data_IF_405616748294
#
_entry.id   IF_405616748294
#
_cell.length_a   1.000
_cell.length_b   1.000
_cell.length_c   1.000
_cell.angle_alpha   90.00
_cell.angle_beta   90.00
_cell.angle_gamma   90.00
#
_symmetry.space_group_name_H-M   'P 1'
#
loop_
_entity.id
_entity.type
_entity.pdbx_description
1 polymer ?
#
# COMPACT_ATOMS: atom_id res chain seq x y z
N UNK A 1 18.58 -1.62 25.82
CA UNK A 1 17.45 -2.63 24.57
C UNK A 1 17.34 -1.12 23.41
N UNK A 2 17.72 -0.77 22.78
CA UNK A 2 17.24 0.19 21.62
C UNK A 2 16.06 -0.02 21.45
N UNK A 3 14.98 1.42 21.85
CA UNK A 3 14.11 1.49 21.18
C UNK A 3 13.47 1.10 19.50
N UNK A 4 13.42 -0.08 18.94
CA UNK A 4 12.92 0.08 17.39
C UNK A 4 12.71 1.76 17.10
N UNK A 5 12.59 1.73 16.06
CA UNK A 5 12.15 2.80 14.93
C UNK A 5 11.01 2.51 14.35
N UNK A 6 10.40 3.44 14.14
CA UNK A 6 8.80 3.64 14.28
C UNK A 6 8.42 2.33 12.84
N UNK A 7 9.05 2.42 12.02
CA UNK A 7 8.92 1.81 10.37
C UNK A 7 9.25 0.14 10.77
N UNK A 8 10.53 -0.13 12.08
CA UNK A 8 10.73 -1.17 12.24
C UNK A 8 9.42 -2.20 13.23
N UNK A 9 9.16 -1.07 13.96
CA UNK A 9 7.64 -1.45 14.50
C UNK A 9 6.59 -1.92 13.80
N UNK A 10 6.02 -1.60 12.85
CA UNK A 10 5.43 -1.41 12.12
C UNK A 10 5.31 -2.68 11.00
N UNK A 11 6.87 -3.15 10.65
CA UNK A 11 7.11 -4.00 9.11
C UNK A 11 7.00 -5.46 10.14
N UNK A 12 7.57 -5.35 11.74
CA UNK A 12 7.10 -6.48 12.71
C UNK A 12 5.99 -6.93 13.15
N UNK A 13 4.65 -6.00 12.73
CA UNK A 13 3.56 -6.60 12.62
C UNK A 13 3.00 -6.61 11.59
N UNK A 14 3.48 -6.46 10.76
CA UNK A 14 3.04 -6.87 8.62
C UNK A 14 3.65 -8.16 8.80
N UNK A 15 4.97 -8.47 9.20
CA UNK A 15 5.62 -9.47 9.36
C UNK A 15 4.99 -11.01 9.43
N UNK A 16 3.95 -10.65 10.57
CA UNK A 16 2.98 -11.97 10.91
C UNK A 16 2.38 -12.67 9.45
N UNK A 17 1.61 -11.47 8.74
CA UNK A 17 0.93 -11.55 7.79
C UNK A 17 1.40 -11.45 6.77
N UNK A 18 2.01 -10.82 6.22
CA UNK A 18 2.68 -10.47 5.17
C UNK A 18 4.44 -11.14 4.37
N UNK A 19 4.12 -11.50 3.91
CA UNK A 19 5.93 -11.64 2.89
C UNK A 19 6.24 -9.69 2.77
N UNK A 20 7.61 -9.60 3.93
CA UNK A 20 8.38 -8.42 4.20
C UNK A 20 9.37 -8.77 2.80
N UNK A 21 9.70 -7.51 2.11
CA UNK A 21 11.16 -7.50 1.10
C UNK A 21 11.77 -6.49 1.48
N UNK A 22 12.47 -6.13 2.40
CA UNK A 22 13.13 -4.75 2.46
C UNK A 22 14.21 -4.57 1.27
N UNK A 23 14.49 -3.55 1.50
CA UNK A 23 15.39 -2.50 -0.05
C UNK A 23 15.03 -3.18 -1.37
N UNK A 24 13.46 -2.92 -1.42
CA UNK A 24 12.76 -3.19 -2.64
C UNK A 24 13.11 -2.39 -3.98
N UNK A 25 13.48 -2.97 -5.46
CA UNK A 25 13.39 -1.94 -6.25
C UNK A 25 11.98 -1.98 -7.18
N UNK A 26 11.63 -0.42 -7.06
CA UNK A 26 10.49 -0.47 -8.39
C UNK A 26 11.10 0.89 -9.07
N UNK A 27 11.61 -0.02 -10.54
CA UNK A 27 12.34 0.60 -11.55
C UNK A 27 13.52 0.93 -11.48
N UNK A 28 14.06 2.25 -11.10
CA UNK A 28 15.49 2.73 -10.47
C UNK A 28 15.26 3.52 -8.92
N UNK A 29 14.55 3.23 -8.79
CA UNK A 29 13.50 3.48 -7.19
C UNK A 29 14.36 2.12 -6.30
N UNK A 30 14.98 2.61 -4.76
CA UNK A 30 14.61 1.89 -3.89
C UNK A 30 13.93 2.39 -2.77
N UNK A 31 13.44 1.53 -2.32
CA UNK A 31 11.97 1.67 -1.32
C UNK A 31 12.62 1.06 0.06
N UNK A 32 12.33 1.07 1.05
CA UNK A 32 12.68 0.94 2.54
C UNK A 32 12.08 -0.83 2.67
N UNK A 33 10.36 -0.70 2.11
CA UNK A 33 10.19 -2.38 2.29
C UNK A 33 8.88 -2.28 1.19
N UNK A 34 8.68 -3.58 1.01
CA UNK A 34 7.67 -4.53 0.35
C UNK A 34 6.83 -4.79 0.84
N UNK A 35 5.58 -5.08 1.47
CA UNK A 35 4.64 -5.74 1.70
C UNK A 35 3.94 -6.55 1.11
N UNK A 36 3.59 -8.10 0.71
CA UNK A 36 2.70 -8.70 0.39
C UNK A 36 1.73 -9.50 0.74
N UNK A 37 0.34 -9.30 0.67
CA UNK A 37 -0.15 -10.33 1.21
C UNK A 37 -1.32 -10.83 0.03
N UNK A 38 -1.86 -12.03 -0.04
CA UNK A 38 -2.61 -13.26 -0.69
C UNK A 38 -3.77 -13.69 0.45
N UNK A 39 -4.90 -13.17 -0.33
CA UNK A 39 -5.78 -13.90 0.67
C UNK A 39 -5.89 -15.89 0.72
N UNK A 40 -5.08 -16.20 -0.43
CA UNK A 40 -4.93 -17.92 -0.24
C UNK A 40 -4.43 -18.41 0.53
N UNK A 41 -3.37 -17.52 1.14
CA UNK A 41 -2.59 -17.75 2.27
C UNK A 41 -2.69 -18.06 3.86
N UNK A 42 -3.80 -18.05 4.08
CA UNK A 42 -4.25 -18.23 5.43
C UNK A 42 -4.97 -19.54 5.38
N UNK A 43 -4.06 -20.22 6.39
CA UNK A 43 -4.57 -21.46 7.08
C UNK A 43 -5.59 -21.82 7.57
N UNK A 44 -6.60 -20.44 7.97
CA UNK A 44 -8.09 -20.59 8.99
C UNK A 44 -9.23 -20.01 8.13
N UNK A 45 -9.28 -21.09 6.85
CA UNK A 45 -11.00 -20.92 6.21
C UNK A 45 -11.59 -21.97 6.97
N UNK A 46 -12.12 -22.37 8.24
CA UNK A 46 -13.11 -22.89 8.71
C UNK A 46 -14.34 -22.02 8.89
N UNK A 47 -15.19 -21.81 7.66
CA UNK A 47 -16.64 -22.14 7.47
C UNK A 47 -17.38 -21.41 6.70
N UNK A 48 -17.89 -22.35 5.14
CA UNK A 48 -18.88 -22.24 4.46
C UNK A 48 -18.43 -21.84 3.30
N UNK A 49 -18.44 -23.03 2.50
CA UNK A 49 -18.60 -23.18 1.51
C UNK A 49 -18.38 -22.95 -0.44
N UNK A 50 -17.14 -23.41 -0.60
CA UNK A 50 -16.74 -24.00 -1.72
C UNK A 50 -17.04 -23.03 -2.98
N UNK A 51 -17.69 -22.11 -3.24
CA UNK A 51 -17.58 -21.14 -4.11
C UNK A 51 -16.69 -19.90 -4.06
N UNK A 52 -16.31 -19.76 -2.88
CA UNK A 52 -15.22 -18.42 -2.63
C UNK A 52 -13.81 -19.11 -2.95
N UNK A 53 -13.41 -20.09 -3.57
CA UNK A 53 -12.54 -20.83 -3.23
C UNK A 53 -11.45 -20.24 -4.46
N UNK A 54 -12.13 -19.80 -5.58
CA UNK A 54 -11.23 -18.60 -6.44
C UNK A 54 -10.81 -17.30 -6.78
N UNK A 55 -11.56 -16.74 -5.62
CA UNK A 55 -11.51 -15.29 -5.71
C UNK A 55 -10.17 -14.91 -4.99
N UNK A 56 -9.23 -13.87 -5.51
CA UNK A 56 -7.83 -13.56 -4.65
C UNK A 56 -7.89 -12.35 -4.69
N UNK A 57 -8.03 -11.57 -3.21
CA UNK A 57 -7.09 -10.83 -2.77
C UNK A 57 -6.15 -10.60 -2.36
N UNK A 58 -5.47 -9.28 -3.13
CA UNK A 58 -4.44 -8.80 -2.77
C UNK A 58 -3.74 -7.61 -2.45
N UNK A 59 -2.88 -7.52 -1.60
CA UNK A 59 -2.75 -6.15 -0.70
C UNK A 59 -1.19 -6.49 -0.56
N UNK A 60 -0.60 -4.79 -1.49
CA UNK A 60 0.68 -4.91 -2.13
C UNK A 60 0.67 -3.36 -0.90
N UNK A 61 2.11 -3.35 -0.36
CA UNK A 61 1.87 -2.33 0.88
C UNK A 61 3.43 -1.94 0.53
N UNK A 62 3.53 -0.43 0.07
CA UNK A 62 4.89 0.20 -0.13
C UNK A 62 5.36 1.04 1.46
N UNK A 63 6.06 1.02 1.85
CA UNK A 63 6.83 1.90 2.84
C UNK A 63 8.29 2.64 2.42
N UNK A 64 7.68 3.88 2.54
CA UNK A 64 9.02 4.43 2.11
C UNK A 64 9.05 5.34 3.60
N UNK A 65 9.99 5.63 3.90
CA UNK A 65 10.74 6.33 5.00
C UNK A 65 11.73 7.25 4.20
N UNK A 66 11.90 9.12 5.01
CA UNK A 66 12.82 9.88 4.29
C UNK A 66 12.30 10.78 5.65
N UNK A 67 13.57 11.50 5.74
CA UNK A 67 13.68 13.00 6.90
C UNK A 67 12.50 13.41 6.11
N UNK A 68 12.91 14.01 5.19
CA UNK A 68 12.21 14.96 4.40
C UNK A 68 11.32 14.89 3.23
N UNK A 69 9.82 14.83 3.15
CA UNK A 69 9.19 14.61 1.76
C UNK A 69 8.96 15.63 1.28
N UNK A 70 9.21 16.26 -0.16
CA UNK A 70 9.34 17.22 -1.11
C UNK A 70 7.91 16.51 -2.16
N UNK A 71 7.17 17.51 -2.43
CA UNK A 71 6.00 17.64 -3.61
C UNK A 71 6.91 16.14 -4.87
N UNK A 72 7.77 16.60 -5.27
CA UNK A 72 8.29 15.88 -6.22
C UNK A 72 8.20 14.67 -6.04
N UNK A 73 8.96 14.13 -5.34
CA UNK A 73 9.20 12.73 -4.42
C UNK A 73 7.65 12.27 -4.29
N UNK A 74 6.57 13.01 -3.72
CA UNK A 74 5.57 12.84 -3.60
C UNK A 74 4.58 12.02 -5.39
N UNK A 75 5.27 13.07 -5.69
CA UNK A 75 4.22 12.42 -7.47
C UNK A 75 5.23 11.22 -8.18
N UNK A 76 6.25 11.06 -7.97
CA UNK A 76 6.93 10.31 -8.18
C UNK A 76 6.92 8.86 -7.69
N UNK A 77 6.43 9.09 -6.47
CA UNK A 77 5.56 7.53 -6.11
C UNK A 77 4.32 7.25 -6.16
N UNK A 78 3.63 8.09 -6.38
CA UNK A 78 2.08 8.58 -6.70
C UNK A 78 2.26 7.89 -8.50
N UNK A 79 2.64 8.75 -9.58
CA UNK A 79 2.69 7.65 -10.13
C UNK A 79 2.98 6.88 -10.78
N UNK A 80 4.21 6.00 -9.59
CA UNK A 80 4.04 4.66 -10.23
C UNK A 80 2.65 3.35 -10.00
N UNK A 81 2.23 4.18 -8.85
CA UNK A 81 0.75 3.29 -9.32
C UNK A 81 0.39 3.09 -10.45
N UNK A 82 -0.08 3.61 -11.23
CA UNK A 82 -0.76 3.43 -12.91
C UNK A 82 0.46 3.00 -14.01
N UNK A 83 1.85 3.57 -13.39
CA UNK A 83 2.55 2.96 -14.36
C UNK A 83 3.85 2.08 -14.18
N UNK A 84 4.13 1.48 -13.29
CA UNK A 84 4.72 0.50 -12.93
C UNK A 84 4.13 -0.44 -11.80
N UNK A 85 3.14 -0.34 -11.00
CA UNK A 85 2.35 -1.44 -10.01
C UNK A 85 1.35 -2.20 -10.66
N UNK A 86 0.66 -1.13 -10.66
CA UNK A 86 -0.81 -1.65 -11.62
C UNK A 86 -0.05 -2.86 -12.86
N UNK A 87 0.59 -2.17 -14.05
CA UNK A 87 0.94 -3.05 -14.83
C UNK A 87 1.61 -4.50 -14.86
N UNK A 88 2.36 -4.03 -13.78
CA UNK A 88 3.40 -5.08 -14.13
C UNK A 88 3.74 -6.12 -12.50
N UNK A 89 2.69 -5.36 -11.31
CA UNK A 89 2.19 -6.22 -10.22
C UNK A 89 0.72 -7.08 -10.60
N UNK A 90 -0.32 -6.38 -10.80
CA UNK A 90 -1.38 -6.68 -10.82
C UNK A 90 -1.78 -7.39 -12.35
N UNK A 91 -1.31 -6.70 -13.17
CA UNK A 91 -1.89 -7.35 -14.61
C UNK A 91 -0.58 -8.61 -15.04
N UNK A 92 0.70 -8.36 -14.56
CA UNK A 92 1.59 -8.80 -14.82
C UNK A 92 2.29 -8.62 -16.45
N UNK A 93 1.86 -7.96 -17.00
CA UNK A 93 1.91 -7.49 -18.20
C UNK A 93 1.15 -7.54 -19.28
N UNK A 94 -0.20 -8.56 -18.43
CA UNK A 94 -1.10 -8.81 -19.64
C UNK A 94 -2.12 -7.73 -19.74
N UNK A 95 -3.21 -8.28 -20.61
CA UNK A 95 -4.47 -7.27 -20.56
C UNK A 95 -5.19 -7.32 -19.59
N UNK A 96 -5.06 -8.55 -18.63
CA UNK A 96 -6.20 -7.89 -17.33
C UNK A 96 -5.81 -9.15 -16.44
N UNK A 97 -6.38 -8.85 -15.12
CA UNK A 97 -5.43 -9.66 -14.16
C UNK A 97 -5.96 -11.05 -14.18
N UNK A 98 -5.50 -12.24 -13.95
CA UNK A 98 -5.78 -13.91 -13.40
C UNK A 98 -7.61 -13.50 -13.42
N UNK A 99 -8.00 -14.72 -14.39
CA UNK A 99 -9.42 -14.82 -13.72
C UNK A 99 -10.07 -14.66 -12.79
N UNK A 100 -9.43 -15.08 -11.68
CA UNK A 100 -9.81 -15.27 -10.68
C UNK A 100 -9.27 -14.11 -9.51
N UNK A 101 -8.65 -12.95 -9.51
CA UNK A 101 -8.53 -11.43 -9.44
C UNK A 101 -9.97 -11.10 -8.86
N UNK A 102 -10.21 -10.92 -7.89
CA UNK A 102 -11.55 -9.87 -6.89
C UNK A 102 -11.13 -8.29 -6.91
N UNK A 103 -9.68 -8.35 -6.19
CA UNK A 103 -9.09 -7.42 -5.57
C UNK A 103 -7.65 -6.95 -5.45
N UNK A 104 -7.46 -5.82 -5.59
CA UNK A 104 -5.86 -5.21 -5.24
C UNK A 104 -6.02 -4.31 -4.62
N UNK A 105 -5.48 -4.25 -3.76
CA UNK A 105 -5.40 -2.81 -2.83
C UNK A 105 -3.79 -2.67 -2.68
N UNK A 106 -3.52 -1.16 -3.69
CA UNK A 106 -2.01 -0.48 -3.57
C UNK A 106 -1.90 0.30 -2.14
N UNK A 107 -0.99 0.43 -1.54
CA UNK A 107 -1.28 1.30 0.09
C UNK A 107 0.72 1.75 -0.54
N UNK A 108 0.79 3.34 -0.64
CA UNK A 108 1.50 3.90 -0.05
C UNK A 108 2.16 4.90 0.67
N UNK A 109 2.80 4.18 1.63
CA UNK A 109 3.11 5.14 3.07
C UNK A 109 4.35 5.30 3.30
N UNK A 110 3.99 6.78 3.55
CA UNK A 110 5.23 7.66 3.67
C UNK A 110 4.98 7.99 5.25
N UNK A 111 6.51 8.14 5.43
CA UNK A 111 6.61 8.18 7.18
C UNK A 111 8.19 9.41 7.21
N UNK A 112 7.77 10.38 7.37
CA UNK A 112 8.46 11.39 7.26
C UNK A 112 8.69 11.91 9.02
N UNK A 113 9.66 12.96 9.18
CA UNK A 113 10.01 13.10 10.75
C UNK A 113 9.34 14.76 10.10
N UNK A 114 9.22 15.43 9.21
CA UNK A 114 8.91 16.78 9.09
C UNK A 114 8.14 16.74 7.46
N UNK A 115 7.15 17.42 7.43
CA UNK A 115 6.51 17.55 6.33
C UNK A 115 6.38 19.39 6.14
N UNK A 116 6.97 20.00 5.18
CA UNK A 116 6.64 21.34 4.96
C UNK A 116 5.68 21.90 4.05
N UNK A 117 4.90 21.58 3.33
CA UNK A 117 3.51 21.79 2.66
C UNK A 117 2.08 21.40 3.12
N UNK A 118 1.70 22.18 3.26
CA UNK A 118 -0.12 22.13 3.19
C UNK A 118 -0.73 21.40 1.87
N UNK A 119 0.11 21.58 0.78
CA UNK A 119 -0.41 21.69 -0.51
C UNK A 119 -0.29 19.93 -0.88
N UNK A 120 0.78 19.29 -0.34
CA UNK A 120 0.87 17.87 -0.05
C UNK A 120 -0.36 17.03 0.72
N UNK A 121 -0.49 17.65 1.52
CA UNK A 121 -1.87 17.29 2.48
C UNK A 121 -3.15 17.51 1.67
N UNK A 122 -2.88 18.08 1.07
CA UNK A 122 -4.13 18.32 -0.28
C UNK A 122 -3.89 17.43 -1.26
N UNK A 123 -2.78 17.45 -1.53
CA UNK A 123 -2.75 16.39 -2.75
C UNK A 123 -3.01 14.86 -2.64
N UNK A 124 -2.35 14.73 -1.36
CA UNK A 124 -2.87 13.17 -0.89
C UNK A 124 -4.21 12.73 -0.65
N UNK A 125 -5.16 13.71 -0.19
CA UNK A 125 -6.51 13.53 0.35
C UNK A 125 -7.24 13.73 -1.50
N UNK A 126 -7.04 14.10 -2.38
CA UNK A 126 -7.55 14.24 -3.30
C UNK A 126 -6.61 12.88 -4.21
N UNK A 127 -5.75 12.51 -3.82
CA UNK A 127 -5.28 11.43 -4.89
C UNK A 127 -6.58 10.43 -4.91
N UNK A 128 -6.83 9.64 -6.16
CA UNK A 128 -7.32 8.75 -6.39
C UNK A 128 -6.85 7.97 -8.08
N UNK A 129 -6.75 6.34 -7.67
CA UNK A 129 -6.47 5.83 -8.44
C UNK A 129 -7.31 4.43 -8.24
N UNK A 130 -7.76 4.48 -9.29
CA UNK A 130 -8.99 3.24 -9.58
C UNK A 130 -9.01 2.82 -10.60
N UNK A 131 -9.13 1.42 -10.81
CA UNK A 131 -9.78 0.88 -12.16
C UNK A 131 -10.02 -0.93 -12.03
N UNK A 132 -11.26 -0.62 -12.59
CA UNK A 132 -12.45 -1.89 -13.07
C UNK A 132 -11.52 -2.73 -14.26
N UNK A 133 -11.79 -4.01 -14.06
CA UNK A 133 -11.64 -4.70 -14.87
C UNK A 133 -12.45 -5.52 -15.62
N UNK A 134 -13.20 -5.39 -17.26
CA UNK A 134 -13.58 -5.85 -17.56
C UNK A 134 -15.31 -5.59 -16.93
N UNK A 135 -15.49 -4.41 -16.27
CA UNK A 135 -16.76 -4.00 -15.75
C UNK A 135 -17.01 -4.47 -14.13
N UNK A 136 -15.97 -5.01 -13.59
CA UNK A 136 -15.77 -5.84 -12.37
C UNK A 136 -15.47 -7.34 -12.33
N UNK A 137 -15.36 -8.12 -13.72
CA UNK A 137 -15.54 -9.81 -13.87
C UNK A 137 -14.09 -9.68 -13.54
N UNK A 138 -13.15 -9.16 -13.87
CA UNK A 138 -11.67 -9.33 -13.27
C UNK A 138 -11.65 -8.67 -12.20
N UNK A 139 -12.27 -8.07 -11.61
CA UNK A 139 -11.83 -7.28 -10.37
C UNK A 139 -11.42 -6.21 -10.34
N UNK A 140 -11.11 -5.24 -8.95
CA UNK A 140 -10.27 -3.80 -9.75
C UNK A 140 -9.11 -3.94 -8.87
N UNK A 141 -8.56 -2.41 -8.81
CA UNK A 141 -7.30 -1.87 -8.39
C UNK A 141 -7.87 -0.83 -7.30
N UNK A 142 -7.43 -0.66 -6.52
CA UNK A 142 -7.90 1.01 -5.92
C UNK A 142 -6.41 1.18 -4.72
N UNK A 143 -6.19 2.31 -5.34
CA UNK A 143 -4.83 3.14 -4.54
C UNK A 143 -5.14 3.63 -2.46
N UNK A 144 -4.44 3.68 -1.57
CA UNK A 144 -4.60 4.02 -0.25
C UNK A 144 -3.14 4.91 -0.14
N UNK A 145 -3.53 5.80 -0.40
CA UNK A 145 -2.40 7.02 0.45
C UNK A 145 -2.37 7.42 1.83
N UNK A 146 -1.46 6.79 2.44
CA UNK A 146 -0.93 7.32 3.51
C UNK A 146 0.61 8.19 3.89
N UNK A 147 0.23 8.96 4.75
CA UNK A 147 1.62 9.79 5.30
C UNK A 147 1.48 10.41 6.54
N UNK A 148 2.79 9.34 7.28
CA UNK A 148 2.88 9.65 9.26
C UNK A 148 3.77 10.92 9.20
N UNK A 149 3.53 11.63 9.81
CA UNK A 149 4.45 12.16 10.32
C UNK A 149 4.44 12.22 11.91
N UNK A 150 6.19 11.78 12.05
CA UNK A 150 6.30 11.65 13.29
C UNK A 150 6.65 12.46 14.60
N UNK A 151 7.16 14.03 13.50
CA UNK A 151 7.38 15.05 14.60
C UNK A 151 5.91 15.59 15.16
N UNK A 152 4.93 15.88 13.96
CA UNK A 152 3.67 16.21 14.53
C UNK A 152 2.64 15.61 14.99
N UNK A 153 3.48 14.21 14.80
CA UNK A 153 1.67 12.92 15.49
C UNK A 153 0.81 13.04 14.66
N UNK A 154 0.78 13.33 13.20
CA UNK A 154 -0.21 13.64 12.19
C UNK A 154 -0.40 12.33 10.76
N UNK A 155 -1.37 11.85 10.81
CA UNK A 155 -1.30 11.13 9.46
C UNK A 155 -2.67 11.60 8.85
N UNK A 156 -2.20 11.87 7.54
CA UNK A 156 -2.82 12.07 6.71
C UNK A 156 -3.20 11.30 5.57
N UNK A 157 -4.53 11.19 5.32
CA UNK A 157 -4.39 9.72 4.16
C UNK A 157 -5.51 10.39 2.75
N UNK A 158 -5.59 9.65 2.14
CA UNK A 158 -6.60 9.51 0.80
C UNK A 158 -8.20 8.97 1.34
N UNK A 159 -9.29 9.17 0.64
CA UNK A 159 -10.38 8.95 1.08
C UNK A 159 -10.39 7.53 1.26
N UNK A 160 -9.95 6.46 0.59
CA UNK A 160 -9.96 5.21 0.39
C UNK A 160 -8.72 4.01 1.76
N UNK A 161 -7.81 5.12 1.91
CA UNK A 161 -6.98 4.80 3.00
C UNK A 161 -7.57 5.27 4.22
N UNK A 162 -8.64 5.96 4.52
CA UNK A 162 -9.13 6.34 5.57
C UNK A 162 -8.81 5.35 6.89
N UNK A 163 -9.66 4.11 6.62
CA UNK A 163 -9.72 2.87 7.63
C UNK A 163 -8.46 2.47 8.18
N UNK A 164 -7.07 2.78 7.33
CA UNK A 164 -5.97 2.78 7.87
C UNK A 164 -5.32 3.64 8.91
N UNK A 165 -6.02 4.63 9.08
CA UNK A 165 -5.32 5.99 10.24
C UNK A 165 -5.53 5.38 12.00
N UNK A 166 -6.35 4.78 11.96
CA UNK A 166 -6.87 3.91 13.26
C UNK A 166 -5.52 3.02 13.64
N UNK A 167 -5.18 2.00 12.49
CA UNK A 167 -4.14 1.40 12.70
C UNK A 167 -2.26 2.04 12.92
N UNK A 168 -2.37 2.91 12.36
CA UNK A 168 -1.23 3.19 12.02
C UNK A 168 -0.85 4.67 13.30
N UNK A 169 -2.32 4.96 14.01
CA UNK A 169 -2.37 5.90 15.21
C UNK A 169 -2.02 5.39 16.37
N UNK A 170 -1.60 3.91 16.13
CA UNK A 170 -1.76 3.01 17.61
C UNK A 170 0.20 2.87 17.59
N UNK A 171 0.96 3.01 16.52
CA UNK A 171 2.52 3.37 16.28
C UNK A 171 3.08 4.38 16.76
N UNK A 172 2.07 5.57 16.77
CA UNK A 172 2.98 7.00 16.87
C UNK A 172 2.69 7.43 18.28
#
# INVERSE_FOLDING_TARGET
>A
MERLGYLERILNEYRKKFDIYENYKIDNEIIDAYGYFNSQNEKYFLTREVQLWETRGFEHIFFIQRENINMETLEKFLSFIPNKIEPDLIRRGKKYPDRNHMYSYVTLIFITNNIDDIEMKKRIKKYKFERNYLFLIRGYIQSRIVLIDLERKEITTNKIGKKLEKLYKHFI
#
